data_IF_277210664821
#
_entry.id   IF_277210664821
#
_cell.length_a   1.000
_cell.length_b   1.000
_cell.length_c   1.000
_cell.angle_alpha   90.00
_cell.angle_beta   90.00
_cell.angle_gamma   90.00
#
_symmetry.space_group_name_H-M   'P 1'
#
loop_
_entity.id
_entity.type
_entity.pdbx_description
1 polymer ?
#
# COMPACT_ATOMS: atom_id res chain seq x y z
N UNK A 1 13.63 -27.38 -3.44
CA UNK A 1 14.08 -26.15 -2.81
C UNK A 1 14.19 -26.11 -1.92
N UNK A 2 15.23 -25.70 -1.35
CA UNK A 2 15.72 -25.62 0.44
C UNK A 2 14.42 -25.14 0.88
N UNK A 3 13.48 -25.34 1.94
CA UNK A 3 12.86 -25.13 2.87
C UNK A 3 12.75 -23.47 3.26
N UNK A 4 13.95 -22.96 3.84
CA UNK A 4 14.03 -21.41 4.07
C UNK A 4 13.77 -20.73 2.75
N UNK A 5 13.68 -21.49 1.66
CA UNK A 5 13.30 -19.83 0.40
C UNK A 5 11.62 -20.46 0.32
N UNK A 6 10.71 -21.18 0.48
CA UNK A 6 9.54 -21.17 0.85
C UNK A 6 8.68 -20.36 1.80
N UNK A 7 9.44 -20.15 2.95
CA UNK A 7 8.86 -19.17 3.75
C UNK A 7 8.51 -18.04 3.71
N UNK A 8 9.64 -16.93 2.92
CA UNK A 8 9.60 -16.20 2.73
C UNK A 8 8.43 -15.48 1.38
N UNK A 9 8.18 -16.49 0.22
CA UNK A 9 7.33 -16.41 -0.55
C UNK A 9 5.64 -16.56 0.09
N UNK A 10 5.91 -18.06 1.20
CA UNK A 10 4.15 -17.96 1.34
C UNK A 10 3.77 -16.84 2.78
N UNK A 11 5.03 -16.37 3.16
CA UNK A 11 4.65 -15.02 4.44
C UNK A 11 4.32 -13.71 3.32
N UNK A 12 4.90 -13.39 1.89
CA UNK A 12 4.35 -12.89 0.54
C UNK A 12 2.77 -12.61 0.30
N UNK A 13 3.11 -13.89 0.02
CA UNK A 13 1.60 -14.39 -0.60
C UNK A 13 0.43 -13.70 0.55
N UNK A 14 1.08 -14.70 2.01
CA UNK A 14 -0.23 -14.06 3.00
C UNK A 14 -0.33 -12.43 3.31
N UNK A 15 0.96 -11.76 3.23
CA UNK A 15 0.33 -10.79 3.19
C UNK A 15 -0.23 -9.81 1.83
N UNK A 16 -0.32 -10.07 1.06
CA UNK A 16 -1.38 -9.28 -0.31
C UNK A 16 -2.65 -10.34 -0.06
N UNK A 17 -3.19 -11.32 0.57
CA UNK A 17 -4.64 -11.65 0.59
C UNK A 17 -5.24 -10.71 1.79
N UNK A 18 -4.19 -10.67 2.64
CA UNK A 18 -4.45 -9.42 4.20
C UNK A 18 -4.70 -8.58 3.63
N UNK A 19 -3.98 -8.23 2.39
CA UNK A 19 -3.81 -6.41 1.88
C UNK A 19 -5.27 -5.94 0.97
N UNK A 20 -5.22 -7.19 0.14
CA UNK A 20 -6.63 -7.24 -0.21
C UNK A 20 -7.57 -7.37 0.10
N UNK A 21 -8.06 -8.03 1.06
CA UNK A 21 -9.27 -7.99 2.18
C UNK A 21 -9.43 -6.86 3.21
N UNK A 22 -8.56 -6.06 3.35
CA UNK A 22 -8.16 -5.11 3.52
C UNK A 22 -9.10 -3.87 3.40
N UNK A 23 -8.79 -3.71 2.07
CA UNK A 23 -9.57 -2.66 1.12
C UNK A 23 -11.15 -3.09 1.15
N UNK A 24 -11.39 -4.15 1.34
CA UNK A 24 -12.86 -4.39 1.47
C UNK A 24 -13.20 -4.03 2.55
N UNK A 25 -12.87 -4.66 3.29
CA UNK A 25 -12.71 -4.10 4.52
C UNK A 25 -13.15 -2.65 5.49
N UNK A 26 -12.53 -1.76 4.38
CA UNK A 26 -12.23 -0.56 4.97
C UNK A 26 -13.08 0.18 4.16
N UNK A 27 -13.57 -0.72 3.00
CA UNK A 27 -14.39 0.27 1.91
C UNK A 27 -15.93 0.02 2.97
N UNK A 28 -15.92 -1.44 3.55
CA UNK A 28 -17.16 -1.16 4.43
C UNK A 28 -17.23 -0.17 5.80
N UNK A 29 -16.47 -0.36 6.43
CA UNK A 29 -16.06 0.66 7.60
C UNK A 29 -16.28 2.22 7.49
N UNK A 30 -15.90 2.60 6.30
CA UNK A 30 -15.75 4.02 5.94
C UNK A 30 -17.06 4.52 5.70
N UNK A 31 -18.02 3.57 5.37
CA UNK A 31 -19.47 3.82 5.39
C UNK A 31 -20.46 4.03 6.49
N UNK A 32 -19.58 3.67 7.81
CA UNK A 32 -20.55 3.57 9.16
C UNK A 32 -19.49 5.13 9.50
N UNK A 33 -18.21 4.84 9.41
CA UNK A 33 -17.78 5.95 10.75
C UNK A 33 -16.79 6.73 9.38
N UNK A 34 -15.94 7.91 9.75
CA UNK A 34 -15.25 8.65 9.14
C UNK A 34 -13.71 8.12 9.04
N UNK A 35 -13.25 7.98 7.82
CA UNK A 35 -12.06 7.34 7.47
C UNK A 35 -10.74 7.95 8.75
N UNK A 36 -10.80 8.92 8.87
CA UNK A 36 -9.99 9.31 10.09
C UNK A 36 -9.93 8.09 11.49
N UNK A 37 -10.96 8.07 11.76
CA UNK A 37 -11.45 7.20 12.80
C UNK A 37 -11.37 5.60 12.27
N UNK A 38 -11.48 5.16 11.17
CA UNK A 38 -10.61 3.81 10.86
C UNK A 38 -9.28 3.97 10.69
N UNK A 39 -8.50 4.62 10.12
CA UNK A 39 -7.17 4.97 10.75
C UNK A 39 -6.43 5.10 11.55
N UNK A 40 -7.07 6.04 12.74
CA UNK A 40 -6.77 5.91 13.89
C UNK A 40 -6.94 4.78 14.79
N UNK A 41 -8.06 3.75 14.81
CA UNK A 41 -8.05 2.54 15.34
C UNK A 41 -7.19 1.50 14.73
N UNK A 42 -6.92 1.74 13.64
CA UNK A 42 -5.95 0.55 13.07
C UNK A 42 -5.10 0.21 13.37
N UNK A 43 -3.80 1.63 13.35
CA UNK A 43 -2.67 2.23 14.34
C UNK A 43 -2.98 2.13 15.90
N UNK A 44 -4.18 2.60 16.21
CA UNK A 44 -3.93 2.32 17.83
C UNK A 44 -3.82 0.84 18.50
N UNK A 45 -4.35 -0.39 17.19
CA UNK A 45 -4.41 -2.00 17.49
C UNK A 45 -3.37 -1.58 17.12
N UNK A 46 -2.51 -1.54 16.23
CA UNK A 46 -1.29 -1.90 15.38
C UNK A 46 0.02 -1.54 17.06
N UNK A 47 -0.32 -0.35 17.08
CA UNK A 47 0.61 -0.09 18.34
C UNK A 47 0.62 -0.59 19.83
N UNK A 48 -0.47 -1.29 19.94
CA UNK A 48 -0.98 -2.09 21.35
C UNK A 48 0.00 -3.59 20.76
N UNK A 49 -0.51 -3.93 19.82
CA UNK A 49 0.32 -5.41 19.70
C UNK A 49 1.88 -5.69 19.14
N UNK A 50 2.38 -4.42 18.47
CA UNK A 50 3.82 -4.18 18.35
C UNK A 50 4.40 -3.78 19.86
N UNK A 51 3.81 -3.04 20.82
CA UNK A 51 4.23 -2.80 21.92
C UNK A 51 4.04 -3.95 23.01
N UNK A 52 3.13 -5.20 22.88
CA UNK A 52 2.91 -6.31 23.32
C UNK A 52 4.28 -6.82 22.57
N UNK A 53 4.55 -7.21 21.37
CA UNK A 53 5.44 -8.00 20.74
C UNK A 53 7.04 -7.17 21.29
N UNK A 54 7.19 -5.88 21.27
CA UNK A 54 8.53 -5.79 21.35
C UNK A 54 9.12 -5.77 23.07
N UNK A 55 7.69 -5.79 23.88
CA UNK A 55 8.27 -6.01 25.62
C UNK A 55 8.24 -7.68 25.39
N UNK A 56 7.76 -8.50 24.98
CA UNK A 56 7.74 -10.20 25.09
C UNK A 56 9.03 -10.39 24.44
N UNK A 57 9.77 -9.48 23.59
CA UNK A 57 11.10 -9.80 23.11
C UNK A 57 12.07 -9.22 23.72
N UNK A 58 12.25 -8.44 24.43
CA UNK A 58 12.80 -7.24 25.50
C UNK A 58 13.53 -6.65 24.32
N UNK A 59 13.34 -6.16 23.09
CA UNK A 59 13.70 -5.37 21.65
C UNK A 59 13.51 -3.94 21.77
N UNK A 60 13.14 -3.17 22.87
CA UNK A 60 12.51 -2.13 23.43
C UNK A 60 14.01 -0.97 23.09
N UNK A 61 13.73 -0.39 21.63
CA UNK A 61 14.81 0.83 21.56
C UNK A 61 14.37 2.00 20.84
N UNK A 62 15.11 2.98 21.30
CA UNK A 62 13.95 4.35 20.71
C UNK A 62 15.01 4.92 20.02
N UNK A 63 14.86 5.48 18.77
CA UNK A 63 15.79 6.61 18.26
C UNK A 63 16.19 7.44 18.56
N UNK A 64 17.73 7.93 18.48
CA UNK A 64 18.72 8.78 18.93
C UNK A 64 18.01 10.15 18.69
N UNK A 65 18.07 11.06 19.60
CA UNK A 65 17.54 12.38 19.75
C UNK A 65 17.52 13.66 18.50
N UNK A 66 18.47 13.19 17.83
CA UNK A 66 18.54 13.58 16.35
C UNK A 66 17.43 12.79 15.31
N UNK A 67 16.94 11.89 15.68
CA UNK A 67 16.65 10.85 14.44
C UNK A 67 14.99 11.09 14.77
N UNK A 68 14.46 11.59 15.80
CA UNK A 68 13.01 12.25 16.10
C UNK A 68 11.93 12.49 14.87
N UNK A 69 12.79 13.58 14.20
CA UNK A 69 11.93 14.43 13.06
C UNK A 69 12.36 13.55 12.21
N UNK A 70 13.37 13.02 11.56
CA UNK A 70 12.94 11.63 10.73
C UNK A 70 11.82 10.95 10.77
N UNK A 71 11.93 10.42 11.86
CA UNK A 71 10.68 8.99 12.06
C UNK A 71 9.62 10.10 11.85
N UNK A 72 9.31 11.46 12.83
CA UNK A 72 8.30 11.91 12.49
C UNK A 72 7.75 11.94 11.28
N UNK A 73 8.66 12.75 10.41
CA UNK A 73 8.28 12.50 8.91
C UNK A 73 8.25 11.31 8.28
N UNK A 74 8.94 10.21 8.61
CA UNK A 74 8.28 8.90 7.75
C UNK A 74 7.47 8.46 8.63
N UNK A 75 6.59 8.38 9.63
CA UNK A 75 5.65 7.99 10.17
C UNK A 75 4.44 8.91 9.51
N UNK A 76 4.88 10.43 9.26
CA UNK A 76 3.74 10.90 8.97
C UNK A 76 3.50 10.57 7.40
N UNK A 77 4.37 10.82 6.34
CA UNK A 77 4.17 10.44 5.20
C UNK A 77 3.98 9.30 5.10
N UNK A 78 4.71 8.05 5.62
CA UNK A 78 4.26 6.61 5.09
C UNK A 78 3.18 5.83 5.77
N UNK A 79 2.42 6.37 7.04
CA UNK A 79 1.44 6.04 7.43
C UNK A 79 0.33 6.70 7.47
N UNK A 80 0.84 8.26 8.52
CA UNK A 80 -0.75 8.73 8.58
C UNK A 80 -1.43 8.94 7.32
N UNK A 81 -0.66 9.74 6.14
CA UNK A 81 -0.83 10.55 5.60
C UNK A 81 -1.19 10.12 4.08
N UNK A 82 -0.05 8.31 3.94
CA UNK A 82 -0.15 7.60 2.84
C UNK A 82 -2.35 7.05 3.02
N UNK A 83 -2.19 6.46 4.24
CA UNK A 83 -3.54 5.83 5.10
C UNK A 83 -4.43 6.66 5.10
N UNK A 84 -4.50 7.81 5.23
CA UNK A 84 -5.68 9.11 5.47
C UNK A 84 -6.22 9.20 4.26
N UNK A 85 -5.19 9.17 3.15
CA UNK A 85 -5.42 9.30 1.82
C UNK A 85 -6.22 8.34 1.31
N UNK A 86 -5.68 6.88 1.25
CA UNK A 86 -5.71 5.85 0.80
C UNK A 86 -7.70 5.64 1.38
N UNK A 87 -7.92 5.59 2.82
CA UNK A 87 -9.19 5.20 3.24
C UNK A 87 -10.58 6.52 2.91
N UNK A 88 -9.79 7.75 2.61
CA UNK A 88 -10.79 8.75 2.42
C UNK A 88 -11.36 8.63 0.78
N UNK A 89 -9.82 8.41 -0.08
CA UNK A 89 -10.44 7.66 -1.48
C UNK A 89 -10.85 6.35 -1.66
N UNK A 90 -11.19 5.73 -1.07
CA UNK A 90 -12.13 4.40 -0.73
C UNK A 90 -13.64 5.46 -0.36
N UNK A 91 -14.11 6.27 -0.09
CA UNK A 91 -15.42 6.42 0.32
C UNK A 91 -15.59 6.74 -1.15
N UNK A 92 -15.17 7.04 -2.19
CA UNK A 92 -16.18 7.04 -3.47
C UNK A 92 -15.34 6.33 -4.57
N UNK A 93 -13.82 5.76 -4.38
CA UNK A 93 -13.45 4.86 -5.44
C UNK A 93 -14.21 3.02 -4.77
N UNK A 94 -13.96 2.45 -6.17
CA UNK A 94 -14.34 1.13 -5.77
C UNK A 94 -12.74 0.28 -4.88
N UNK A 95 -13.41 -0.80 -4.29
CA UNK A 95 -12.05 -1.51 -3.86
C UNK A 95 -11.19 -2.16 -5.03
N UNK A 96 -12.02 -2.52 -6.14
CA UNK A 96 -11.32 -2.93 -6.81
C UNK A 96 -10.90 -2.36 -7.99
N UNK A 97 -10.48 -0.92 -8.22
CA UNK A 97 -10.37 0.45 -8.61
C UNK A 97 -9.11 0.49 -8.10
N UNK A 98 -8.79 0.93 -6.73
CA UNK A 98 -8.05 0.72 -5.57
C UNK A 98 -7.02 -0.64 -5.47
N UNK A 99 -7.12 -1.65 -5.44
CA UNK A 99 -6.21 -2.55 -5.53
C UNK A 99 -4.95 -2.74 -6.97
N UNK A 100 -6.32 -1.98 -8.38
CA UNK A 100 -4.88 -1.85 -9.07
C UNK A 100 -4.13 -0.73 -9.15
N UNK A 101 -4.94 0.35 -8.48
CA UNK A 101 -3.87 1.73 -8.36
C UNK A 101 -2.44 1.21 -7.80
N UNK A 102 -2.97 0.94 -6.71
CA UNK A 102 -1.75 0.23 -5.72
C UNK A 102 -1.22 -0.97 -6.09
N UNK A 103 -1.39 -2.01 -6.88
CA UNK A 103 -0.40 -2.79 -8.20
C UNK A 103 0.45 -1.82 -8.97
N UNK A 104 0.21 -0.49 -9.15
CA UNK A 104 0.77 -0.02 -10.24
C UNK A 104 2.12 0.95 -9.06
N UNK A 105 2.40 0.67 -7.67
CA UNK A 105 3.09 1.55 -7.21
C UNK A 105 4.52 1.18 -7.18
N UNK A 106 4.95 -0.63 -7.90
CA UNK A 106 6.35 -0.46 -7.95
C UNK A 106 6.99 0.12 -9.21
N UNK A 107 5.85 0.25 -10.36
CA UNK A 107 6.35 1.30 -11.36
C UNK A 107 6.97 2.66 -10.88
N UNK A 108 5.85 3.30 -9.73
CA UNK A 108 6.45 4.68 -9.47
C UNK A 108 7.71 4.70 -8.39
N UNK A 109 8.12 3.96 -8.00
CA UNK A 109 8.72 3.56 -6.61
C UNK A 109 10.01 3.50 -7.69
N UNK A 110 10.16 2.60 -8.63
CA UNK A 110 11.52 2.80 -9.45
C UNK A 110 11.67 3.71 -9.92
N UNK A 111 10.19 4.50 -10.98
CA UNK A 111 10.68 5.62 -11.43
C UNK A 111 11.40 7.04 -10.59
N UNK A 112 10.80 6.88 -9.34
CA UNK A 112 10.93 8.18 -8.19
C UNK A 112 12.99 7.43 -7.67
N UNK A 113 12.93 6.41 -7.40
CA UNK A 113 14.34 5.67 -7.46
C UNK A 113 15.10 5.98 -8.63
N UNK A 114 15.25 5.95 -9.40
CA UNK A 114 15.93 6.48 -11.03
C UNK A 114 15.83 8.03 -11.06
N UNK A 115 14.67 8.49 -10.62
CA UNK A 115 14.73 10.51 -10.66
C UNK A 115 15.30 11.14 -9.54
N UNK A 116 14.81 10.59 -8.37
CA UNK A 116 15.47 10.99 -7.05
C UNK A 116 16.51 9.92 -5.97
N UNK A 117 16.98 9.44 -6.52
CA UNK A 117 17.87 8.60 -5.99
C UNK A 117 19.23 8.18 -7.11
N UNK A 118 18.96 8.42 -8.00
CA UNK A 118 19.59 8.15 -9.28
C UNK A 118 20.20 6.54 -9.51
N UNK A 119 19.01 5.75 -9.14
CA UNK A 119 19.48 4.22 -9.46
C UNK A 119 19.54 3.79 -10.74
N UNK A 120 20.45 3.26 -11.11
CA UNK A 120 20.17 2.54 -12.70
C UNK A 120 19.94 1.23 -12.87
N UNK A 121 18.27 1.72 -13.46
CA UNK A 121 17.20 0.65 -13.73
C UNK A 121 18.13 -0.47 -14.80
N UNK A 122 18.39 -1.62 -14.00
CA UNK A 122 18.86 -2.99 -14.98
C UNK A 122 17.50 -3.14 -16.11
N UNK A 123 17.88 -3.87 -17.12
CA UNK A 123 16.92 -4.24 -18.06
C UNK A 123 15.35 -5.43 -17.98
N UNK A 124 16.17 -5.90 -16.88
CA UNK A 124 15.53 -7.06 -15.99
C UNK A 124 14.19 -6.19 -15.22
N UNK A 125 14.78 -5.39 -14.85
CA UNK A 125 13.80 -4.77 -13.66
C UNK A 125 12.83 -4.21 -15.00
N UNK A 126 13.04 -3.00 -15.50
CA UNK A 126 12.36 -2.58 -16.35
C UNK A 126 11.06 -3.26 -17.15
N UNK A 127 11.49 -4.50 -17.48
CA UNK A 127 11.18 -5.45 -18.05
C UNK A 127 10.07 -6.38 -16.87
N UNK A 128 10.50 -6.46 -15.91
CA UNK A 128 9.86 -6.63 -14.92
C UNK A 128 8.13 -5.69 -14.41
N UNK A 129 8.31 -4.27 -14.30
CA UNK A 129 8.26 -3.35 -14.18
C UNK A 129 6.96 -3.25 -15.36
N UNK A 130 7.40 -3.35 -16.51
CA UNK A 130 6.27 -3.41 -17.42
C UNK A 130 5.49 -4.85 -17.50
N UNK A 131 5.90 -5.63 -16.95
CA UNK A 131 5.17 -6.86 -17.04
C UNK A 131 4.13 -7.13 -16.05
N UNK A 132 4.54 -6.13 -14.98
CA UNK A 132 3.68 -5.91 -13.66
C UNK A 132 2.75 -5.64 -13.77
N UNK A 133 2.59 -4.19 -14.57
CA UNK A 133 1.66 -3.26 -15.42
C UNK A 133 0.56 -3.20 -16.08
N UNK A 134 1.50 -4.62 -17.36
CA UNK A 134 0.17 -5.18 -18.11
C UNK A 134 -0.37 -6.20 -17.28
N UNK A 135 0.33 -6.85 -16.57
CA UNK A 135 -0.74 -8.17 -15.40
C UNK A 135 -1.58 -7.32 -14.72
N UNK A 136 -1.66 -6.17 -13.96
CA UNK A 136 -2.33 -5.29 -13.42
C UNK A 136 -3.58 -4.56 -14.28
N UNK A 137 -3.25 -4.40 -16.03
CA UNK A 137 -4.20 -3.85 -16.80
C UNK A 137 -4.73 -5.27 -16.84
N UNK A 138 -4.42 -6.57 -17.33
CA UNK A 138 -5.59 -7.15 -17.94
C UNK A 138 -6.66 -7.36 -16.38
N UNK A 139 -5.78 -7.72 -15.24
CA UNK A 139 -7.10 -8.20 -14.32
C UNK A 139 -7.99 -7.10 -14.24
N UNK A 140 -7.80 -5.83 -14.31
CA UNK A 140 -8.54 -4.56 -14.14
C UNK A 140 -9.73 -4.31 -15.10
N UNK A 141 -9.52 -4.78 -16.55
CA UNK A 141 -10.12 -4.56 -17.48
C UNK A 141 -10.79 -5.53 -17.67
N UNK A 142 -10.70 -6.86 -16.95
CA UNK A 142 -11.23 -8.28 -17.16
C UNK A 142 -11.87 -8.70 -18.33
N UNK A 143 -10.53 -7.99 -19.34
CA UNK A 143 -10.50 -8.35 -20.75
C UNK A 143 -10.95 -7.80 -21.57
N UNK A 144 -11.91 -6.67 -21.18
CA UNK A 144 -12.42 -5.50 -21.80
C UNK A 144 -11.63 -3.95 -21.69
N UNK A 145 -10.60 -3.46 -22.85
CA UNK A 145 -9.73 -2.52 -22.42
C UNK A 145 -10.87 -1.39 -22.43
N UNK A 146 -12.26 -1.28 -22.38
CA UNK A 146 -12.89 -0.24 -22.85
C UNK A 146 -13.83 -0.33 -21.00
N UNK A 147 -13.64 -0.97 -20.56
CA UNK A 147 -14.34 -1.14 -19.28
C UNK A 147 -13.07 -0.13 -18.45
N UNK A 148 -11.71 -0.03 -18.50
CA UNK A 148 -10.45 1.00 -17.75
C UNK A 148 -11.42 2.24 -18.25
N UNK A 149 -12.19 2.73 -19.43
CA UNK A 149 -12.25 4.20 -19.79
C UNK A 149 -13.91 3.73 -18.91
N UNK A 150 -14.43 3.03 -18.57
CA UNK A 150 -15.85 2.94 -18.30
C UNK A 150 -16.02 3.05 -16.55
N UNK A 151 -14.88 2.36 -15.86
CA UNK A 151 -15.09 2.69 -14.52
C UNK A 151 -14.83 3.93 -14.42
N UNK A 152 -15.35 4.19 -13.28
CA UNK A 152 -15.24 6.17 -12.95
C UNK A 152 -14.10 6.42 -12.52
N UNK A 153 -12.78 6.50 -13.20
CA UNK A 153 -11.80 7.15 -13.07
C UNK A 153 -11.94 8.59 -12.59
N UNK A 154 -12.85 9.62 -13.20
CA UNK A 154 -13.51 10.59 -12.89
C UNK A 154 -13.80 10.84 -11.37
N UNK A 155 -14.15 9.90 -10.36
CA UNK A 155 -13.99 9.79 -8.92
C UNK A 155 -13.38 10.41 -8.14
N UNK A 156 -13.14 11.01 -7.50
CA UNK A 156 -12.29 12.00 -6.78
C UNK A 156 -11.43 11.30 -5.72
N UNK A 157 -12.12 9.84 -5.44
CA UNK A 157 -11.27 9.08 -4.79
C UNK A 157 -10.06 8.26 -5.37
N UNK A 158 -10.28 8.11 -6.70
CA UNK A 158 -9.06 7.23 -7.64
C UNK A 158 -8.10 8.36 -7.29
N UNK A 159 -8.25 9.92 -7.30
CA UNK A 159 -7.09 10.32 -7.36
C UNK A 159 -6.23 9.94 -5.97
N UNK A 160 -7.31 9.90 -5.01
CA UNK A 160 -6.60 10.28 -3.87
C UNK A 160 -5.59 9.12 -3.31
N UNK A 161 -6.48 7.81 -4.11
CA UNK A 161 -5.18 6.36 -3.99
C UNK A 161 -4.13 6.68 -4.72
N UNK A 162 -4.32 7.06 -5.74
CA UNK A 162 -3.29 7.52 -6.76
C UNK A 162 -1.63 7.98 -6.14
N UNK A 163 -2.36 9.42 -5.49
CA UNK A 163 -1.59 10.37 -4.65
C UNK A 163 -0.82 9.47 -3.14
N UNK A 164 -1.56 8.18 -2.45
CA UNK A 164 -1.35 7.81 -1.73
C UNK A 164 0.13 6.91 -1.78
#
# INVERSE_FOLDING_TARGET
MSKQKIFPYLAVLFAVIVWGASFIATKIAVQEVTPITVVWLRFAMGVIILGITVAARNEFALPAKNEWGYFALLGFLGITWHQWLQSTGLVTAQASTTAWIVATTPVFMALLGWLALKEKLTWGQSAGITLAALGALLVVSNGDLKSIFVGNFGAPGNFLILLS
#
